data_IF_482481473069
#
_entry.id   IF_482481473069
#
_cell.length_a   1.000
_cell.length_b   1.000
_cell.length_c   1.000
_cell.angle_alpha   90.00
_cell.angle_beta   90.00
_cell.angle_gamma   90.00
#
_symmetry.space_group_name_H-M   'P 1'
#
loop_
_entity.id
_entity.type
_entity.pdbx_description
1 polymer ?
#
# COMPACT_ATOMS: atom_id res chain seq x y z
N UNK A 1 -17.97 14.30 75.31
CA UNK A 1 -17.07 13.54 74.24
C UNK A 1 -17.47 12.53 73.23
N UNK A 2 -17.29 13.15 72.20
CA UNK A 2 -18.03 12.06 71.37
C UNK A 2 -16.96 10.51 70.97
N UNK A 3 -17.27 9.48 71.47
CA UNK A 3 -16.73 8.41 70.81
C UNK A 3 -16.68 8.43 69.27
N UNK A 4 -15.33 8.88 68.47
CA UNK A 4 -15.93 8.21 66.87
C UNK A 4 -15.51 7.05 67.09
N UNK A 5 -16.41 6.15 66.33
CA UNK A 5 -16.29 4.87 66.05
C UNK A 5 -14.87 4.09 65.38
N UNK A 6 -13.92 3.12 66.26
CA UNK A 6 -12.81 2.68 65.80
C UNK A 6 -12.20 2.50 64.47
N UNK A 7 -14.07 1.82 63.69
CA UNK A 7 -13.92 1.95 62.10
C UNK A 7 -13.61 3.01 61.23
N UNK A 8 -14.32 4.05 61.53
CA UNK A 8 -14.39 5.18 61.09
C UNK A 8 -13.02 5.85 61.04
N UNK A 9 -12.51 5.87 62.37
CA UNK A 9 -11.06 6.05 62.01
C UNK A 9 -10.01 5.54 61.03
N UNK A 10 -10.12 3.99 60.76
CA UNK A 10 -9.90 3.02 59.59
C UNK A 10 -9.79 3.18 58.27
N UNK A 11 -11.09 3.77 57.98
CA UNK A 11 -12.01 3.87 56.76
C UNK A 11 -11.05 5.53 56.47
N UNK A 12 -11.26 6.43 57.13
CA UNK A 12 -10.48 7.44 57.33
C UNK A 12 -8.84 7.32 56.44
N UNK A 13 -8.14 6.67 57.30
CA UNK A 13 -6.73 6.04 57.05
C UNK A 13 -6.60 5.32 55.59
N UNK A 14 -7.41 4.71 55.36
CA UNK A 14 -7.58 3.60 53.95
C UNK A 14 -7.99 4.52 52.81
N UNK A 15 -8.62 5.19 52.92
CA UNK A 15 -9.08 6.73 52.20
C UNK A 15 -8.06 7.59 51.74
N UNK A 16 -7.13 8.11 52.57
CA UNK A 16 -6.25 8.82 52.68
C UNK A 16 -4.79 7.84 51.84
N UNK A 17 -5.12 6.77 51.84
CA UNK A 17 -3.65 6.01 51.58
C UNK A 17 -4.36 6.49 50.04
N UNK A 18 -5.35 5.51 49.93
CA UNK A 18 -5.86 5.62 48.47
C UNK A 18 -6.00 6.93 47.55
N UNK A 19 -5.43 8.50 48.22
CA UNK A 19 -5.72 9.33 47.60
C UNK A 19 -4.23 9.53 47.47
N UNK A 20 -3.30 9.30 48.19
CA UNK A 20 -1.59 9.04 48.19
C UNK A 20 -1.27 8.02 47.35
N UNK A 21 -1.71 6.94 46.84
CA UNK A 21 -1.80 6.41 45.93
C UNK A 21 -2.11 6.77 44.41
N UNK A 22 -3.37 8.15 44.38
CA UNK A 22 -3.96 7.98 43.13
C UNK A 22 -2.26 9.37 43.06
N UNK A 23 -1.31 9.97 43.29
CA UNK A 23 -0.55 10.40 42.83
C UNK A 23 0.83 9.57 41.91
N UNK A 24 -0.04 9.19 40.92
CA UNK A 24 1.20 9.09 39.76
C UNK A 24 2.31 10.05 39.21
N UNK A 25 3.65 9.63 40.19
CA UNK A 25 4.43 10.61 40.17
C UNK A 25 4.68 10.74 38.48
N UNK A 26 4.44 11.55 38.02
CA UNK A 26 5.05 11.68 36.61
C UNK A 26 6.77 11.95 36.69
N UNK A 27 7.10 10.75 36.84
CA UNK A 27 8.57 10.97 36.61
C UNK A 27 8.76 11.26 35.18
N UNK A 28 9.34 12.67 34.42
CA UNK A 28 9.88 12.90 33.26
C UNK A 28 11.05 12.18 33.06
N UNK A 29 10.47 10.75 32.28
CA UNK A 29 11.54 10.51 31.38
C UNK A 29 11.12 9.91 30.52
N UNK A 30 10.75 10.79 29.32
CA UNK A 30 9.86 10.28 27.82
C UNK A 30 10.10 11.77 27.09
N UNK A 31 10.61 12.40 27.49
CA UNK A 31 10.84 13.47 26.18
C UNK A 31 11.44 13.06 25.25
N UNK A 32 12.35 12.44 24.95
CA UNK A 32 13.41 12.22 24.14
C UNK A 32 12.37 10.99 23.01
N UNK A 33 11.71 9.81 23.59
CA UNK A 33 11.39 8.99 23.10
C UNK A 33 9.86 9.71 22.30
N UNK A 34 9.17 10.47 22.95
CA UNK A 34 7.69 10.41 22.20
C UNK A 34 8.05 11.60 20.81
N UNK A 35 9.30 12.54 20.80
CA UNK A 35 9.37 13.23 19.40
C UNK A 35 10.03 12.17 18.65
N UNK A 36 11.27 11.58 19.24
CA UNK A 36 11.30 10.42 17.68
C UNK A 36 10.28 9.45 17.83
N UNK A 37 9.44 8.75 18.43
CA UNK A 37 8.18 8.31 17.92
C UNK A 37 7.55 9.25 16.58
N UNK A 38 7.11 10.71 16.77
CA UNK A 38 6.66 11.64 15.87
C UNK A 38 7.22 11.92 14.59
N UNK A 39 8.67 11.77 14.56
CA UNK A 39 9.27 11.76 13.59
C UNK A 39 9.43 10.83 12.76
N UNK A 40 9.42 9.46 13.03
CA UNK A 40 9.36 8.68 12.83
C UNK A 40 8.08 8.31 12.26
N UNK A 41 6.88 8.66 12.78
CA UNK A 41 5.56 8.94 11.93
C UNK A 41 5.27 9.49 10.41
N UNK A 42 6.24 10.87 10.96
CA UNK A 42 6.39 12.08 9.92
C UNK A 42 7.02 11.63 8.77
N UNK A 43 8.25 10.82 8.85
CA UNK A 43 9.40 10.45 8.08
C UNK A 43 8.51 9.03 6.75
N UNK A 44 7.81 8.82 7.95
CA UNK A 44 6.66 7.31 7.09
C UNK A 44 5.36 7.91 6.13
N UNK A 45 5.26 9.16 6.97
CA UNK A 45 3.86 9.77 6.04
C UNK A 45 4.59 10.62 4.62
N UNK A 46 5.57 11.14 5.25
CA UNK A 46 6.38 11.80 3.50
C UNK A 46 7.25 11.10 2.65
N UNK A 47 7.34 9.66 3.47
CA UNK A 47 7.62 8.51 2.38
C UNK A 47 6.58 7.91 1.22
N UNK A 48 5.57 8.13 2.59
CA UNK A 48 3.82 7.56 1.62
C UNK A 48 3.78 8.60 0.49
N UNK A 49 4.13 9.68 0.57
CA UNK A 49 3.59 11.24 0.19
C UNK A 49 4.58 11.62 -1.06
N UNK A 50 5.34 10.78 -0.86
CA UNK A 50 6.43 11.06 -1.80
C UNK A 50 6.51 9.61 -3.16
N UNK A 51 6.12 8.58 -2.19
CA UNK A 51 5.67 7.26 -3.22
C UNK A 51 4.26 7.61 -3.93
N UNK A 52 3.57 8.14 -3.66
CA UNK A 52 2.14 8.96 -4.22
C UNK A 52 2.51 9.54 -5.27
N UNK A 53 3.17 10.49 -5.17
CA UNK A 53 3.78 11.72 -5.93
C UNK A 53 4.02 10.73 -7.26
N UNK A 54 4.75 9.77 -7.49
CA UNK A 54 5.66 9.21 -8.24
C UNK A 54 4.93 7.94 -9.20
N UNK A 55 3.83 7.50 -8.16
CA UNK A 55 2.90 6.60 -8.59
C UNK A 55 1.55 7.22 -9.25
N UNK A 56 1.57 8.00 -8.56
CA UNK A 56 -0.27 8.48 -9.30
C UNK A 56 0.30 9.18 -10.36
N UNK A 57 1.13 9.62 -11.28
CA UNK A 57 1.06 10.26 -12.57
C UNK A 57 0.99 9.06 -13.41
N UNK A 58 1.67 8.27 -13.69
CA UNK A 58 1.32 6.91 -14.26
C UNK A 58 0.23 6.14 -14.38
N UNK A 59 -0.58 6.23 -12.88
CA UNK A 59 -1.87 5.71 -12.96
C UNK A 59 -2.79 6.20 -13.88
N UNK A 60 -2.96 7.49 -13.15
CA UNK A 60 -3.68 8.87 -14.14
C UNK A 60 -3.98 8.46 -15.66
N UNK A 61 -2.18 8.29 -15.71
CA UNK A 61 -1.89 8.24 -17.31
C UNK A 61 -2.70 7.17 -18.26
N UNK A 62 -2.57 5.60 -17.27
CA UNK A 62 -3.40 4.47 -17.83
C UNK A 62 -4.63 4.57 -17.61
N UNK A 63 -5.39 5.38 -16.91
CA UNK A 63 -6.59 5.70 -16.60
C UNK A 63 -7.34 6.37 -17.68
N UNK A 64 -6.80 7.61 -18.54
CA UNK A 64 -6.96 8.22 -19.41
C UNK A 64 -6.85 7.54 -21.08
N UNK A 65 -5.94 6.21 -20.94
CA UNK A 65 -6.05 5.59 -21.92
C UNK A 65 -6.77 4.06 -21.58
N UNK A 66 -6.92 3.60 -20.88
CA UNK A 66 -8.00 2.40 -20.52
C UNK A 66 -9.21 2.63 -19.56
N UNK A 67 -9.14 3.88 -19.12
CA UNK A 67 -10.35 3.62 -18.42
C UNK A 67 -9.43 3.52 -16.89
N UNK A 68 -10.42 4.09 -15.87
CA UNK A 68 -9.92 4.73 -14.43
C UNK A 68 -10.34 3.11 -14.20
N UNK A 69 -11.87 2.28 -14.41
CA UNK A 69 -12.25 1.12 -14.12
C UNK A 69 -11.35 0.03 -14.04
N UNK A 70 -10.66 -0.05 -15.23
CA UNK A 70 -9.85 -1.16 -15.63
C UNK A 70 -8.45 -1.03 -14.53
N UNK A 71 -8.01 0.28 -13.89
CA UNK A 71 -6.98 0.07 -13.10
C UNK A 71 -7.23 -0.57 -11.75
N UNK A 72 -8.46 -0.28 -11.53
CA UNK A 72 -9.45 -1.14 -10.39
C UNK A 72 -9.73 -1.82 -10.47
N UNK A 73 -10.11 -2.24 -11.44
CA UNK A 73 -10.61 -3.78 -11.56
C UNK A 73 -9.32 -5.15 -11.45
N UNK A 74 -7.94 -4.57 -12.05
CA UNK A 74 -7.00 -5.46 -11.90
C UNK A 74 -5.94 -5.17 -10.68
N UNK A 75 -6.32 -4.23 -9.83
CA UNK A 75 -5.77 -3.76 -8.79
C UNK A 75 -4.73 -3.25 -8.92
N UNK A 76 -4.28 -2.67 -9.80
CA UNK A 76 -2.92 -1.95 -10.12
C UNK A 76 -2.52 -0.77 -9.21
N UNK A 77 -3.43 -0.07 -8.93
CA UNK A 77 -3.24 0.84 -7.60
C UNK A 77 -2.38 0.29 -6.40
N UNK A 78 -2.06 -1.11 -6.56
CA UNK A 78 -1.68 -1.50 -4.90
C UNK A 78 -0.37 -2.69 -5.66
N UNK A 79 0.10 -2.52 -6.48
CA UNK A 79 1.41 -2.90 -7.27
C UNK A 79 3.03 -1.76 -7.30
N UNK A 80 4.09 -2.17 -7.32
CA UNK A 80 4.76 -1.12 -6.93
C UNK A 80 5.30 0.14 -8.41
N UNK A 81 6.02 1.14 -7.80
CA UNK A 81 6.59 2.05 -8.57
C UNK A 81 6.98 1.24 -10.19
N UNK A 82 8.07 0.27 -10.21
CA UNK A 82 8.57 0.19 -11.36
C UNK A 82 7.36 -0.34 -12.13
N UNK A 83 6.60 -0.99 -11.72
CA UNK A 83 5.10 -1.68 -12.49
C UNK A 83 4.94 -0.76 -12.97
N UNK A 84 4.09 0.46 -12.23
CA UNK A 84 3.60 1.97 -12.35
C UNK A 84 4.48 2.86 -13.53
N UNK A 85 5.56 2.73 -13.43
CA UNK A 85 6.32 3.69 -15.28
C UNK A 85 5.71 2.33 -16.55
N UNK A 86 6.11 1.15 -16.29
CA UNK A 86 6.10 0.34 -17.22
C UNK A 86 4.79 -0.24 -17.77
N UNK A 87 3.73 -0.18 -17.12
CA UNK A 87 2.09 0.31 -17.47
C UNK A 87 2.27 1.29 -17.95
N UNK A 88 2.29 2.51 -17.37
CA UNK A 88 1.79 3.74 -17.88
C UNK A 88 2.75 4.02 -19.51
N UNK A 89 3.85 3.01 -19.72
CA UNK A 89 4.44 3.37 -21.24
C UNK A 89 4.00 2.14 -21.63
N UNK A 90 3.31 1.17 -21.71
CA UNK A 90 2.81 0.44 -22.32
C UNK A 90 1.07 0.65 -23.04
N UNK A 91 0.45 1.47 -22.27
CA UNK A 91 -0.73 2.34 -22.36
C UNK A 91 -0.78 3.32 -23.06
N UNK A 92 0.87 4.28 -23.37
CA UNK A 92 0.36 5.10 -24.23
C UNK A 92 0.98 4.26 -25.65
N UNK A 93 1.97 3.17 -25.52
CA UNK A 93 1.68 2.71 -26.94
C UNK A 93 0.62 1.73 -27.43
N UNK A 94 0.01 1.41 -26.53
CA UNK A 94 -1.13 0.69 -26.57
C UNK A 94 -2.51 1.15 -26.54
N UNK A 95 -2.89 2.51 -26.88
CA UNK A 95 -3.67 3.46 -26.14
C UNK A 95 -5.45 2.76 -26.16
N UNK A 96 -5.53 1.75 -27.02
CA UNK A 96 -6.97 1.01 -27.07
C UNK A 96 -6.92 0.12 -26.10
N UNK A 97 -7.82 0.27 -25.08
CA UNK A 97 -7.99 -0.93 -24.24
C UNK A 97 -8.41 -2.14 -25.17
N UNK A 98 -9.41 -2.57 -25.48
CA UNK A 98 -9.50 -3.89 -26.81
C UNK A 98 -8.38 -4.07 -27.73
N UNK A 99 -7.66 -3.43 -27.93
CA UNK A 99 -6.31 -4.07 -28.50
C UNK A 99 -5.41 -4.28 -27.47
N UNK A 100 -5.17 -3.58 -26.51
CA UNK A 100 -4.36 -4.04 -25.38
C UNK A 100 -4.71 -5.21 -24.65
N UNK A 101 -5.71 -5.84 -25.00
CA UNK A 101 -6.52 -6.85 -23.97
C UNK A 101 -6.01 -8.37 -24.54
N UNK A 102 -6.53 -8.18 -26.02
CA UNK A 102 -5.99 -8.88 -26.81
C UNK A 102 -4.84 -9.42 -27.16
N UNK A 103 -4.03 -8.47 -27.18
CA UNK A 103 -2.24 -8.80 -27.13
C UNK A 103 -1.77 -9.41 -25.23
N UNK A 104 -2.30 -8.98 -24.34
CA UNK A 104 -1.86 -9.20 -22.96
C UNK A 104 -2.38 -10.55 -23.06
N UNK A 105 -4.02 -10.69 -23.03
CA UNK A 105 -4.38 -11.93 -23.26
C UNK A 105 -3.33 -13.13 -24.31
N UNK A 106 -2.49 -12.80 -25.23
CA UNK A 106 -1.89 -13.59 -25.94
C UNK A 106 -0.40 -13.96 -25.60
N UNK A 107 0.11 -12.78 -24.55
CA UNK A 107 1.49 -12.89 -23.92
C UNK A 107 0.92 -13.48 -22.54
N UNK A 108 -0.42 -13.94 -22.11
CA UNK A 108 -0.50 -14.54 -20.96
C UNK A 108 -0.17 -15.61 -21.37
N UNK A 109 -0.89 -16.32 -22.13
CA UNK A 109 -1.12 -17.23 -23.12
C UNK A 109 0.30 -18.26 -23.55
N UNK A 110 0.98 -17.26 -23.99
CA UNK A 110 2.51 -17.95 -24.25
C UNK A 110 2.86 -18.47 -23.16
N UNK A 111 3.03 -17.47 -21.64
CA UNK A 111 3.22 -18.00 -20.81
C UNK A 111 2.96 -19.36 -20.22
N UNK A 112 1.74 -19.19 -20.10
CA UNK A 112 1.09 -20.42 -19.73
C UNK A 112 2.06 -21.97 -20.82
N UNK A 113 1.82 -21.79 -22.03
CA UNK A 113 1.81 -22.60 -22.96
C UNK A 113 3.46 -23.28 -22.65
N UNK A 114 4.30 -21.49 -22.90
CA UNK A 114 5.71 -22.01 -22.87
C UNK A 114 6.14 -21.88 -21.73
N UNK A 115 6.40 -22.85 -20.78
CA UNK A 115 6.73 -22.77 -19.31
C UNK A 115 8.06 -22.30 -19.25
N UNK A 116 8.68 -20.74 -18.59
CA UNK A 116 10.23 -21.37 -18.68
C UNK A 116 10.65 -21.77 -17.22
N UNK A 117 11.11 -22.86 -17.30
CA UNK A 117 12.11 -23.40 -15.97
C UNK A 117 11.62 -22.95 -14.38
N UNK A 118 11.70 -21.49 -14.70
CA UNK A 118 11.13 -20.95 -13.42
C UNK A 118 9.89 -20.19 -13.10
N UNK A 119 8.97 -20.70 -12.69
CA UNK A 119 8.13 -20.21 -11.62
C UNK A 119 6.49 -20.34 -12.11
N UNK A 120 6.01 -21.11 -11.91
CA UNK A 120 4.59 -21.28 -12.17
C UNK A 120 3.37 -20.22 -11.42
N UNK A 121 3.82 -19.20 -10.76
CA UNK A 121 3.07 -18.34 -9.74
C UNK A 121 2.43 -17.28 -10.20
N UNK A 122 2.27 -17.02 -11.40
CA UNK A 122 1.95 -15.80 -12.15
C UNK A 122 0.71 -15.99 -13.12
N UNK A 123 -0.06 -17.13 -13.53
CA UNK A 123 -0.56 -17.34 -14.56
C UNK A 123 -2.17 -16.63 -14.68
N UNK A 124 -2.44 -15.99 -13.49
CA UNK A 124 -3.76 -15.28 -13.30
C UNK A 124 -3.58 -13.67 -13.76
N UNK A 125 -1.98 -13.42 -13.37
CA UNK A 125 -2.38 -11.65 -13.46
C UNK A 125 -0.82 -11.18 -15.02
N UNK A 126 -1.74 -10.33 -15.35
CA UNK A 126 -0.20 -9.54 -16.03
C UNK A 126 0.66 -9.19 -15.30
N UNK A 127 2.02 -9.68 -15.64
CA UNK A 127 3.27 -8.82 -15.03
C UNK A 127 3.88 -8.12 -15.55
N UNK A 128 4.55 -7.59 -15.29
CA UNK A 128 5.55 -7.09 -15.49
C UNK A 128 6.20 -6.71 -16.75
N UNK A 129 6.78 -8.42 -17.23
CA UNK A 129 7.23 -9.29 -18.62
C UNK A 129 6.55 -8.71 -19.77
N UNK A 130 5.09 -8.77 -19.30
CA UNK A 130 3.90 -8.89 -20.35
C UNK A 130 3.78 -7.48 -20.46
N UNK A 131 3.54 -6.68 -19.63
CA UNK A 131 3.80 -5.15 -20.44
C UNK A 131 4.78 -4.54 -20.92
N UNK A 132 6.11 -5.14 -20.45
CA UNK A 132 7.38 -4.76 -21.33
C UNK A 132 7.35 -5.34 -22.70
N UNK A 133 6.73 -6.49 -23.06
CA UNK A 133 6.33 -7.16 -24.52
C UNK A 133 5.71 -6.42 -25.16
N UNK A 134 4.49 -5.82 -24.49
CA UNK A 134 3.22 -4.70 -24.95
C UNK A 134 3.46 -3.87 -25.45
N UNK A 135 4.78 -2.85 -24.79
CA UNK A 135 5.23 -2.17 -25.45
C UNK A 135 6.34 -1.76 -26.09
N UNK A 136 7.31 -3.21 -26.73
CA UNK A 136 7.50 -3.54 -27.62
C UNK A 136 6.83 -3.83 -28.85
N UNK A 137 5.66 -4.18 -28.95
CA UNK A 137 4.89 -4.79 -29.62
C UNK A 137 4.79 -3.73 -30.79
N UNK A 138 4.75 -3.70 -32.00
CA UNK A 138 5.42 -2.59 -33.19
C UNK A 138 4.15 -2.54 -33.96
N UNK A 139 3.46 -4.28 -34.30
CA UNK A 139 2.71 -4.40 -35.42
C UNK A 139 1.14 -4.18 -34.82
N UNK A 140 0.37 -3.88 -36.14
CA UNK A 140 -1.10 -3.53 -35.82
C UNK A 140 -1.81 -5.00 -36.42
N UNK A 141 -0.97 -6.09 -36.72
CA UNK A 141 -1.66 -6.76 -37.57
C UNK A 141 -1.32 -8.27 -37.22
N UNK A 142 -0.45 -8.42 -36.58
CA UNK A 142 0.67 -10.07 -35.73
C UNK A 142 -1.10 -9.79 -34.97
N UNK A 143 -2.14 -10.96 -35.61
CA UNK A 143 -2.49 -11.91 -34.79
C UNK A 143 -1.85 -12.94 -35.80
N UNK A 144 -0.57 -13.38 -34.49
CA UNK A 144 -0.30 -14.71 -34.74
C UNK A 144 -1.23 -15.49 -34.64
N UNK A 145 -1.38 -16.46 -36.34
CA UNK A 145 -1.77 -18.30 -36.57
C UNK A 145 -1.77 -18.72 -35.82
#
# INVERSE_FOLDING_TARGET
>A
MSKECVQYREEKKIQNIRKRKGCWSKKSRDGNTKAERWERFIGVAETGAELRQKCLPPLLKVGGYWGKEKVQYYGWGLLGEKFYKVLGTAAARVPSWEDASIKLNQLRWRRITIPDRRGRKSARLITQKDLEHLKLWTDKNQYMS
#
